data_IF_171863906993
#
_entry.id   IF_171863906993
#
_cell.length_a   1.000
_cell.length_b   1.000
_cell.length_c   1.000
_cell.angle_alpha   90.00
_cell.angle_beta   90.00
_cell.angle_gamma   90.00
#
_symmetry.space_group_name_H-M   'P 1'
#
loop_
_entity.id
_entity.type
_entity.pdbx_description
1 polymer ?
#
# COMPACT_ATOMS: atom_id res chain seq x y z
N UNK A 1 -1.14 23.13 -7.17
CA UNK A 1 -2.12 22.56 -7.72
C UNK A 1 -2.25 21.07 -7.05
N UNK A 2 -3.90 20.61 -6.47
CA UNK A 2 -4.06 19.51 -5.86
C UNK A 2 -4.11 18.35 -6.83
N UNK A 3 -3.45 17.30 -7.32
CA UNK A 3 -3.06 16.47 -8.47
C UNK A 3 -4.43 15.16 -7.50
N UNK A 4 -5.42 15.52 -7.94
CA UNK A 4 -6.68 14.13 -7.84
C UNK A 4 -7.63 13.90 -8.90
N UNK A 5 -7.70 12.92 -8.82
CA UNK A 5 -8.81 11.93 -9.56
C UNK A 5 -10.24 12.38 -9.49
N UNK A 6 -10.83 13.18 -10.65
CA UNK A 6 -12.10 13.44 -10.50
C UNK A 6 -13.18 12.90 -10.97
N UNK A 7 -12.90 12.05 -12.17
CA UNK A 7 -13.62 10.97 -12.35
C UNK A 7 -14.86 9.97 -11.38
N UNK A 8 -14.16 9.72 -10.57
CA UNK A 8 -14.36 8.74 -9.57
C UNK A 8 -14.18 9.13 -8.32
N UNK A 9 -13.66 11.15 -8.01
CA UNK A 9 -13.70 11.42 -7.02
C UNK A 9 -12.35 11.38 -6.16
N UNK A 10 -12.06 10.44 -6.55
CA UNK A 10 -10.25 9.95 -5.76
C UNK A 10 -11.38 8.85 -4.99
N UNK A 11 -12.58 8.41 -4.63
CA UNK A 11 -12.55 6.89 -4.34
C UNK A 11 -12.71 5.91 -4.84
N UNK A 12 -12.27 4.87 -4.38
CA UNK A 12 -12.14 3.64 -4.63
C UNK A 12 -13.12 2.80 -4.39
N UNK A 13 -13.97 2.99 -4.06
CA UNK A 13 -15.34 2.46 -4.23
C UNK A 13 -16.68 2.52 -4.94
N UNK A 14 -16.21 4.22 -5.73
CA UNK A 14 -16.58 4.33 -6.81
C UNK A 14 -15.86 3.73 -8.19
N UNK A 15 -14.53 3.69 -7.89
CA UNK A 15 -14.51 3.00 -8.88
C UNK A 15 -14.67 1.22 -8.81
N UNK A 16 -14.48 0.61 -7.90
CA UNK A 16 -15.55 -0.33 -7.90
C UNK A 16 -16.38 -0.87 -8.57
N UNK A 17 -17.64 0.12 -8.08
CA UNK A 17 -18.74 0.14 -8.13
C UNK A 17 -19.49 0.45 -10.27
N UNK A 18 -18.46 1.38 -10.79
CA UNK A 18 -18.44 1.88 -12.29
C UNK A 18 -17.66 0.82 -12.86
N UNK A 19 -16.74 0.16 -12.70
CA UNK A 19 -15.85 -0.83 -13.64
C UNK A 19 -15.92 -2.03 -13.18
N UNK A 20 -17.23 -2.50 -12.39
CA UNK A 20 -17.76 -4.08 -12.27
C UNK A 20 -16.71 -4.61 -11.65
N UNK A 21 -15.13 -3.98 -11.20
CA UNK A 21 -13.94 -4.98 -10.64
C UNK A 21 -13.78 -4.39 -9.53
N UNK A 22 -13.15 -5.18 -9.06
CA UNK A 22 -12.31 -4.84 -7.69
C UNK A 22 -10.85 -5.17 -7.63
N UNK A 23 -10.52 -6.48 -8.08
CA UNK A 23 -9.20 -7.27 -8.17
C UNK A 23 -8.59 -8.50 -9.36
N UNK A 24 -7.90 -8.71 -9.96
CA UNK A 24 -7.78 -9.61 -10.35
C UNK A 24 -6.25 -9.58 -10.57
N UNK A 25 -5.60 -10.82 -11.85
CA UNK A 25 -3.76 -11.17 -11.18
C UNK A 25 -3.07 -9.91 -11.87
N UNK A 26 -3.69 -9.11 -12.96
CA UNK A 26 -3.41 -8.03 -13.64
C UNK A 26 -3.20 -6.79 -12.53
N UNK A 27 -3.69 -6.65 -10.84
CA UNK A 27 -3.82 -6.09 -9.79
C UNK A 27 -5.27 -5.63 -9.98
N UNK A 28 -5.76 -4.42 -9.17
CA UNK A 28 -6.68 -3.52 -9.05
C UNK A 28 -6.70 -2.36 -9.50
N UNK A 29 -8.11 -2.15 -9.95
CA UNK A 29 -8.46 -0.66 -10.96
C UNK A 29 -8.11 0.22 -10.70
N UNK A 30 -8.07 0.34 -8.98
CA UNK A 30 -7.56 1.65 -8.18
C UNK A 30 -6.25 1.93 -8.56
N UNK A 31 -5.35 1.14 -8.29
CA UNK A 31 -4.13 1.40 -8.97
C UNK A 31 -3.76 1.60 -10.24
N UNK A 32 -4.60 1.74 -11.41
CA UNK A 32 -4.54 2.16 -12.79
C UNK A 32 -5.39 3.67 -13.00
N UNK A 33 -6.16 3.71 -12.54
CA UNK A 33 -7.51 5.03 -12.37
C UNK A 33 -7.16 5.90 -11.41
N UNK A 34 -6.79 5.12 -9.91
CA UNK A 34 -6.77 6.93 -9.07
C UNK A 34 -5.10 6.84 -9.24
N UNK A 35 -4.14 6.45 -9.26
CA UNK A 35 -2.48 6.82 -9.37
C UNK A 35 -1.66 6.89 -10.75
N UNK A 36 -1.83 5.77 -11.58
CA UNK A 36 -1.07 5.64 -12.71
C UNK A 36 -1.30 6.63 -13.37
N UNK A 37 -2.53 6.68 -14.06
CA UNK A 37 -3.39 7.72 -15.14
C UNK A 37 -2.96 9.15 -14.75
N UNK A 38 -3.25 8.87 -13.15
CA UNK A 38 -2.97 10.38 -12.85
C UNK A 38 -1.59 11.17 -12.75
N UNK A 39 -0.62 10.27 -12.58
CA UNK A 39 0.68 10.24 -12.66
C UNK A 39 1.28 10.51 -14.21
N UNK A 40 0.36 9.56 -14.96
CA UNK A 40 0.66 9.64 -16.43
C UNK A 40 0.75 11.38 -17.24
N UNK A 41 -0.90 11.63 -16.87
CA UNK A 41 -1.45 13.06 -17.21
C UNK A 41 -0.91 14.18 -16.36
N UNK A 42 0.40 14.16 -15.65
CA UNK A 42 1.14 14.93 -14.84
C UNK A 42 2.22 15.30 -14.86
N UNK A 43 3.21 13.90 -15.06
CA UNK A 43 4.70 13.82 -15.16
C UNK A 43 5.00 14.86 -16.58
N UNK A 44 6.21 15.40 -16.55
CA UNK A 44 6.92 15.90 -17.72
C UNK A 44 8.62 15.22 -18.40
N UNK A 45 8.77 15.08 -19.16
CA UNK A 45 10.20 14.68 -20.27
C UNK A 45 10.87 15.36 -18.87
N UNK A 46 11.75 14.42 -18.58
CA UNK A 46 13.05 14.71 -17.95
C UNK A 46 12.76 14.44 -16.00
N UNK A 47 11.48 14.44 -15.52
CA UNK A 47 11.32 14.44 -14.28
C UNK A 47 11.92 12.56 -14.16
N UNK A 48 12.44 12.80 -12.11
CA UNK A 48 13.42 11.54 -12.02
C UNK A 48 12.30 11.13 -10.99
N UNK A 49 11.92 9.75 -11.02
CA UNK A 49 11.05 9.13 -9.72
C UNK A 49 12.01 9.11 -8.19
N UNK A 50 11.84 9.45 -7.40
CA UNK A 50 12.31 9.07 -5.80
C UNK A 50 11.64 8.05 -5.70
N UNK A 51 11.85 6.94 -4.92
CA UNK A 51 11.45 6.05 -4.76
C UNK A 51 11.67 5.91 -3.04
N UNK A 52 10.67 6.13 -2.26
CA UNK A 52 11.47 5.59 -0.72
C UNK A 52 10.85 3.90 -0.75
N UNK A 53 11.85 2.85 -1.44
CA UNK A 53 11.94 1.88 -1.15
C UNK A 53 13.28 1.40 -0.39
N UNK A 54 12.90 1.06 0.70
CA UNK A 54 14.30 0.63 1.38
C UNK A 54 15.38 -0.56 1.43
N UNK A 55 16.64 -0.63 2.58
CA UNK A 55 17.06 -1.87 2.13
C UNK A 55 16.67 -3.37 1.68
N UNK A 56 15.52 -3.41 2.13
CA UNK A 56 15.09 -4.64 1.88
C UNK A 56 14.31 -4.84 0.23
N UNK A 57 14.22 -3.79 -0.60
CA UNK A 57 13.41 -3.70 -1.65
C UNK A 57 13.96 -3.31 -2.77
N UNK A 58 15.56 -3.71 -2.90
CA UNK A 58 16.59 -3.77 -4.45
C UNK A 58 16.06 -4.36 -4.98
N UNK A 59 15.80 -5.40 -4.89
CA UNK A 59 14.91 -6.40 -6.03
C UNK A 59 13.71 -5.38 -6.98
N UNK A 60 13.10 -5.17 -6.24
CA UNK A 60 11.99 -4.29 -6.25
C UNK A 60 12.36 -2.84 -6.99
N UNK A 61 13.72 -2.67 -7.18
CA UNK A 61 14.28 -1.37 -7.31
C UNK A 61 14.50 -1.61 -9.24
N UNK A 62 15.53 -2.78 -9.04
CA UNK A 62 15.46 -3.44 -10.56
C UNK A 62 14.87 -3.81 -11.40
N UNK A 63 13.83 -4.57 -10.97
CA UNK A 63 12.69 -4.84 -11.78
C UNK A 63 12.13 -3.80 -12.36
N UNK A 64 12.15 -2.78 -11.49
CA UNK A 64 11.54 -1.48 -12.33
C UNK A 64 12.14 -1.26 -13.00
N UNK A 65 13.74 -0.79 -12.98
CA UNK A 65 14.84 -0.34 -14.02
C UNK A 65 14.76 -1.01 -15.63
N UNK A 66 14.55 -2.44 -15.21
CA UNK A 66 14.60 -3.70 -16.14
C UNK A 66 12.62 -3.72 -16.85
N UNK A 67 11.61 -3.21 -16.31
CA UNK A 67 10.60 -3.10 -16.87
C UNK A 67 10.79 -1.08 -17.39
N UNK A 68 11.23 -0.32 -17.32
CA UNK A 68 11.41 0.68 -17.55
C UNK A 68 12.49 2.13 -17.70
N UNK A 69 13.50 1.13 -18.96
CA UNK A 69 14.48 1.64 -19.19
C UNK A 69 15.03 2.92 -19.48
N UNK A 70 13.92 3.59 -19.96
CA UNK A 70 13.63 5.36 -20.27
C UNK A 70 13.19 5.68 -19.38
N UNK A 71 12.87 5.80 -18.19
CA UNK A 71 12.59 6.24 -16.91
C UNK A 71 13.36 6.56 -15.54
N UNK A 72 14.13 7.83 -15.57
CA UNK A 72 14.77 7.71 -14.68
C UNK A 72 14.51 7.60 -13.13
N UNK A 73 14.89 6.85 -12.48
CA UNK A 73 14.29 6.48 -10.89
C UNK A 73 15.82 6.70 -9.59
N UNK A 74 15.60 7.28 -8.81
CA UNK A 74 16.79 6.52 -7.51
C UNK A 74 15.90 6.56 -6.43
N UNK A 75 16.56 5.61 -5.41
CA UNK A 75 15.74 5.31 -4.02
C UNK A 75 16.76 5.59 -2.87
N UNK A 76 17.28 6.54 -2.79
CA UNK A 76 17.84 7.25 -1.91
C UNK A 76 17.98 6.30 -0.38
N UNK A 77 16.95 5.72 0.36
CA UNK A 77 16.47 4.91 1.65
C UNK A 77 17.72 3.58 1.20
N UNK A 78 17.66 3.22 -0.11
CA UNK A 78 18.88 2.01 -0.37
C UNK A 78 19.70 2.31 -0.23
N UNK A 79 20.50 3.45 -1.12
CA UNK A 79 21.58 3.77 -1.19
C UNK A 79 22.57 4.11 0.03
N UNK A 80 21.34 4.30 1.19
CA UNK A 80 21.58 4.91 2.89
C UNK A 80 22.28 2.84 3.23
N UNK A 81 21.43 1.96 2.61
CA UNK A 81 21.32 1.34 3.57
C UNK A 81 20.14 1.11 4.97
N UNK A 82 18.85 2.12 4.72
CA UNK A 82 18.09 2.18 5.47
C UNK A 82 16.41 1.08 5.18
N UNK A 83 16.90 0.44 6.17
CA UNK A 83 15.32 -0.27 6.97
C UNK A 83 14.39 0.33 6.69
N UNK A 84 12.68 -0.73 6.87
CA UNK A 84 11.85 0.20 7.26
C UNK A 84 11.41 0.36 8.80
N UNK A 85 12.24 -0.16 9.70
CA UNK A 85 12.24 0.34 10.92
C UNK A 85 12.74 1.48 11.21
N UNK A 86 14.03 1.83 10.68
CA UNK A 86 14.96 3.06 10.43
C UNK A 86 14.27 4.15 10.10
N UNK A 87 13.72 4.09 8.94
CA UNK A 87 12.86 5.22 8.57
C UNK A 87 11.49 5.64 9.35
N UNK A 88 10.88 4.72 10.32
CA UNK A 88 10.04 5.04 10.98
C UNK A 88 10.62 6.04 12.20
N UNK A 89 11.60 5.09 12.66
CA UNK A 89 12.70 5.88 13.74
C UNK A 89 13.33 7.07 13.67
N UNK A 90 13.21 7.35 12.25
CA UNK A 90 13.49 9.11 12.05
C UNK A 90 12.56 9.51 12.04
N UNK A 91 11.58 9.40 11.68
CA UNK A 91 10.24 10.19 11.26
C UNK A 91 9.89 10.11 12.56
N UNK A 92 9.75 9.28 13.71
CA UNK A 92 9.39 9.60 14.88
C UNK A 92 10.07 10.63 16.11
N UNK A 93 11.99 10.44 15.93
CA UNK A 93 12.64 11.22 16.47
C UNK A 93 12.94 12.69 15.80
N UNK A 94 12.24 13.16 14.31
CA UNK A 94 11.99 14.03 13.79
C UNK A 94 10.72 14.58 14.52
N UNK A 95 9.92 14.05 15.80
CA UNK A 95 8.61 14.49 16.00
C UNK A 95 7.36 14.28 15.05
N UNK A 96 7.73 13.61 14.12
CA UNK A 96 6.62 13.31 12.67
C UNK A 96 5.84 12.16 13.23
N UNK A 97 4.42 12.38 13.20
CA UNK A 97 3.40 11.19 13.88
C UNK A 97 3.33 10.31 12.83
N UNK A 98 3.62 8.86 12.77
CA UNK A 98 3.09 8.09 11.75
C UNK A 98 1.94 7.55 11.28
N UNK A 99 1.33 7.68 10.18
CA UNK A 99 0.20 7.33 9.97
C UNK A 99 -0.57 6.27 11.04
N UNK A 100 -1.72 6.26 10.95
CA UNK A 100 -2.62 5.76 12.04
C UNK A 100 -2.86 4.09 11.76
N UNK A 101 -2.75 3.63 10.58
CA UNK A 101 -2.62 2.27 10.35
C UNK A 101 -0.96 1.89 10.87
N UNK A 102 -0.07 2.05 10.76
CA UNK A 102 1.24 1.73 12.04
C UNK A 102 1.23 2.09 12.53
N UNK A 103 0.78 2.54 13.70
CA UNK A 103 0.32 3.04 15.04
C UNK A 103 -0.70 1.57 15.42
N UNK A 104 -1.46 1.00 14.81
CA UNK A 104 -2.53 0.33 15.13
C UNK A 104 -1.69 -1.30 14.85
N UNK A 105 -0.24 -1.27 14.64
CA UNK A 105 0.46 -2.42 14.02
C UNK A 105 -0.14 -2.95 12.81
N UNK A 106 -0.65 -2.49 11.60
CA UNK A 106 0.02 -2.70 10.33
C UNK A 106 0.91 -2.23 9.99
N UNK A 107 1.56 -3.35 9.24
CA UNK A 107 2.85 -3.58 7.92
C UNK A 107 2.65 -2.43 7.06
N UNK A 108 1.74 -1.90 6.35
CA UNK A 108 1.60 -0.83 5.33
C UNK A 108 0.31 -0.27 6.14
N UNK A 109 0.32 1.28 5.88
CA UNK A 109 -0.33 2.47 5.64
C UNK A 109 -0.79 2.73 4.59
N UNK A 110 -1.26 1.57 3.73
CA UNK A 110 -2.30 1.96 2.19
C UNK A 110 -4.04 2.11 2.79
N UNK A 111 -4.79 2.08 1.65
CA UNK A 111 -6.32 2.70 2.27
C UNK A 111 -6.84 1.46 3.04
N UNK A 112 -7.51 1.78 4.04
CA UNK A 112 -8.00 0.67 5.16
C UNK A 112 -9.17 0.30 4.33
N UNK A 113 -9.29 -1.33 4.35
CA UNK A 113 -9.43 -2.72 4.02
C UNK A 113 -9.36 -2.67 2.09
N UNK A 114 -8.05 -2.34 1.73
CA UNK A 114 -7.18 -2.20 0.56
C UNK A 114 -7.25 -4.18 -0.16
N UNK A 115 -8.19 -4.21 -1.09
CA UNK A 115 -8.30 -5.30 -1.94
C UNK A 115 -6.73 -6.09 -2.33
N UNK A 116 -5.84 -6.28 -2.00
CA UNK A 116 -4.85 -6.36 -2.02
C UNK A 116 -3.92 -7.27 -0.80
N UNK A 117 -4.78 -7.05 0.11
CA UNK A 117 -4.68 -7.35 1.87
C UNK A 117 -5.29 -8.92 1.48
N UNK A 118 -4.84 -9.36 2.11
CA UNK A 118 -4.42 -10.69 2.59
C UNK A 118 -6.03 -11.05 3.90
N UNK A 119 -6.69 -12.54 3.94
CA UNK A 119 -7.50 -12.65 5.10
C UNK A 119 -7.06 -12.21 6.33
N UNK A 120 -6.05 -12.29 7.13
CA UNK A 120 -6.10 -12.27 8.49
C UNK A 120 -5.55 -10.35 8.68
N UNK A 121 -5.54 -9.64 7.61
CA UNK A 121 -5.94 -8.26 7.24
C UNK A 121 -7.35 -7.84 7.46
N UNK A 122 -7.96 -8.64 6.64
CA UNK A 122 -9.50 -8.44 6.27
C UNK A 122 -10.21 -8.55 7.70
N UNK A 123 -9.51 -9.75 8.59
CA UNK A 123 -10.33 -10.12 9.80
C UNK A 123 -9.62 -9.09 10.57
N UNK A 124 -8.45 -8.28 10.76
CA UNK A 124 -7.72 -7.20 11.24
C UNK A 124 -9.20 -5.77 11.36
N UNK A 125 -9.49 -5.47 9.91
CA UNK A 125 -10.05 -4.75 9.80
C UNK A 125 -11.57 -4.64 9.71
N UNK A 126 -12.07 -5.80 9.69
CA UNK A 126 -13.35 -6.43 10.60
C UNK A 126 -13.83 -5.73 11.84
N UNK A 127 -12.73 -5.80 12.54
CA UNK A 127 -12.56 -5.86 14.12
C UNK A 127 -12.43 -4.07 14.13
N UNK A 128 -11.12 -3.39 13.87
CA UNK A 128 -10.97 -2.39 13.56
C UNK A 128 -11.84 -1.20 12.92
N UNK A 129 -12.10 -1.37 11.73
CA UNK A 129 -12.51 -0.32 10.82
C UNK A 129 -13.81 -1.67 10.26
N UNK A 130 -15.04 -1.65 11.13
CA UNK A 130 -16.59 -2.52 10.50
C UNK A 130 -16.95 -1.48 9.55
N UNK A 131 -17.19 -0.55 10.14
CA UNK A 131 -18.06 0.82 8.63
C UNK A 131 -17.35 0.16 6.78
N UNK A 132 -16.18 0.07 7.10
CA UNK A 132 -15.11 0.28 6.47
C UNK A 132 -14.68 -1.07 5.40
N UNK A 133 -15.03 -2.42 6.32
CA UNK A 133 -15.81 -3.80 6.00
C UNK A 133 -16.78 -3.88 5.44
N UNK A 134 -18.17 -3.43 5.91
CA UNK A 134 -19.28 -3.43 5.38
C UNK A 134 -19.47 -2.48 3.93
N UNK A 135 -18.55 -1.64 4.06
CA UNK A 135 -18.87 -0.88 2.98
C UNK A 135 -18.41 -1.56 1.56
N UNK A 136 -17.47 -2.38 1.76
CA UNK A 136 -16.45 -3.78 0.38
C UNK A 136 -17.62 -4.87 0.65
N UNK A 137 -18.32 -4.84 1.95
CA UNK A 137 -18.85 -5.94 1.76
C UNK A 137 -20.50 -5.62 0.80
N UNK A 138 -20.92 -4.65 0.65
CA UNK A 138 -21.57 -4.74 -0.03
C UNK A 138 -21.48 -4.18 -1.59
N UNK A 139 -20.12 -4.08 -1.89
CA UNK A 139 -19.73 -3.92 -3.07
C UNK A 139 -19.83 -5.29 -3.53
N UNK A 140 -19.66 -6.38 -2.89
CA UNK A 140 -19.30 -7.25 -3.29
C UNK A 140 -20.85 -7.92 -3.67
N UNK A 141 -21.98 -7.24 -2.61
CA UNK A 141 -23.06 -8.01 -2.59
C UNK A 141 -23.60 -7.38 -4.36
N UNK A 142 -23.16 -6.32 -5.03
CA UNK A 142 -24.16 -5.96 -5.62
C UNK A 142 -22.93 -6.46 -7.39
N UNK A 143 -21.45 -6.68 -6.96
CA UNK A 143 -20.83 -6.92 -7.93
C UNK A 143 -21.10 -8.68 -8.28
N UNK A 144 -21.38 -9.47 -7.35
CA UNK A 144 -21.46 -10.98 -6.78
C UNK A 144 -19.58 -11.36 -7.02
N UNK A 145 -20.33 -13.22 -7.02
CA UNK A 145 -19.49 -13.78 -6.50
C UNK A 145 -17.56 -13.65 -7.47
N UNK A 146 -17.96 -12.74 -8.70
CA UNK A 146 -16.31 -12.42 -9.90
C UNK A 146 -15.83 -11.40 -8.57
N UNK A 147 -16.17 -10.88 -7.83
CA UNK A 147 -15.65 -9.56 -6.99
C UNK A 147 -15.08 -9.96 -5.48
N UNK A 148 -15.06 -11.78 -5.72
CA UNK A 148 -15.01 -12.27 -4.02
C UNK A 148 -13.02 -12.27 -4.40
N UNK A 149 -12.27 -11.90 -3.03
CA UNK A 149 -11.17 -11.61 -3.21
C UNK A 149 -10.27 -12.83 -2.44
N UNK A 150 -10.85 -14.14 -1.93
CA UNK A 150 -10.53 -15.61 -1.10
C UNK A 150 -11.07 -16.51 -1.80
N UNK A 151 -10.18 -17.48 -1.95
CA UNK A 151 -10.71 -18.94 -2.11
C UNK A 151 -10.42 -19.83 -1.15
N UNK A 152 -10.95 -20.66 -0.50
CA UNK A 152 -10.90 -21.81 0.01
C UNK A 152 -9.57 -22.51 -0.42
N UNK A 153 -8.50 -22.67 0.05
CA UNK A 153 -7.44 -23.82 -0.06
C UNK A 153 -8.01 -25.26 -0.77
N UNK A 154 -8.80 -25.62 0.24
CA UNK A 154 -8.91 -27.41 -0.56
C UNK A 154 -10.11 -27.64 -1.48
N UNK A 155 -11.18 -27.02 -1.14
CA UNK A 155 -12.13 -26.74 -2.22
C UNK A 155 -11.86 -25.61 -3.75
N UNK A 156 -11.38 -24.84 -3.38
CA UNK A 156 -10.62 -23.88 -4.68
C UNK A 156 -12.26 -22.87 -4.79
N UNK A 157 -13.31 -22.90 -4.00
CA UNK A 157 -14.13 -21.96 -4.27
C UNK A 157 -13.88 -20.86 -3.84
N UNK A 158 -14.43 -19.75 -4.29
CA UNK A 158 -13.96 -18.46 -3.74
C UNK A 158 -15.33 -17.97 -2.99
N UNK A 159 -14.90 -16.99 -1.91
CA UNK A 159 -15.80 -16.56 -0.92
C UNK A 159 -15.90 -15.31 -0.79
N UNK A 160 -17.29 -14.54 -0.35
CA UNK A 160 -17.31 -13.28 -0.04
C UNK A 160 -16.39 -12.85 1.10
N UNK A 161 -16.10 -11.40 1.31
CA UNK A 161 -15.66 -11.05 2.77
C UNK A 161 -17.15 -10.98 3.86
N UNK A 162 -18.41 -11.47 3.94
CA UNK A 162 -18.84 -11.42 4.73
C UNK A 162 -19.48 -13.40 5.30
N UNK A 163 -18.54 -13.93 4.25
CA UNK A 163 -18.04 -15.77 4.13
C UNK A 163 -16.80 -15.73 5.07
N UNK A 164 -16.12 -14.44 5.04
CA UNK A 164 -14.83 -15.02 5.96
C UNK A 164 -14.97 -15.00 7.50
N UNK A 165 -14.71 -16.05 7.79
CA UNK A 165 -14.97 -17.16 8.48
C UNK A 165 -13.48 -16.79 9.73
N UNK A 166 -13.50 -17.19 10.63
CA UNK A 166 -12.22 -17.02 12.04
C UNK A 166 -11.06 -17.21 11.60
N UNK A 167 -9.97 -16.93 12.10
CA UNK A 167 -8.37 -16.66 11.70
C UNK A 167 -7.64 -16.17 12.47
N UNK A 168 -6.42 -15.91 12.12
CA UNK A 168 -5.46 -15.56 12.74
C UNK A 168 -5.93 -14.13 11.83
N UNK A 169 -6.20 -12.83 13.23
CA UNK A 169 -6.24 -11.61 12.68
C UNK A 169 -4.57 -11.10 12.65
N UNK A 170 -4.31 -10.49 12.18
CA UNK A 170 -2.61 -10.27 11.47
C UNK A 170 -2.43 -8.38 10.92
N UNK A 171 -2.32 -8.01 12.18
CA UNK A 171 -1.46 -6.55 12.57
C UNK A 171 -0.19 -6.50 12.67
N UNK A 172 0.75 -7.33 11.61
CA UNK A 172 1.90 -7.85 12.18
C UNK A 172 3.22 -7.12 12.38
N UNK A 173 3.16 -5.91 12.67
CA UNK A 173 3.95 -4.75 13.22
C UNK A 173 4.55 -5.29 14.61
N UNK A 174 5.98 -5.09 14.33
CA UNK A 174 6.92 -4.98 15.57
C UNK A 174 7.55 -3.52 15.81
N UNK A 175 7.47 -3.37 17.14
CA UNK A 175 8.29 -2.19 17.57
C UNK A 175 9.21 -1.55 16.93
N UNK A 176 9.22 -0.11 16.47
CA UNK A 176 10.23 0.21 15.24
C UNK A 176 11.65 0.13 16.06
N UNK A 177 12.45 -0.50 15.46
CA UNK A 177 14.37 -0.19 16.33
C UNK A 177 14.77 0.65 15.48
N UNK A 178 15.67 1.75 15.59
CA UNK A 178 16.69 2.22 15.28
C UNK A 178 17.86 1.05 14.69
N UNK A 179 18.48 1.12 13.64
CA UNK A 179 19.88 0.30 13.77
C UNK A 179 20.83 1.47 13.73
N UNK A 180 22.49 0.37 13.62
CA UNK A 180 23.65 1.74 12.75
C UNK A 180 23.75 2.59 12.07
N UNK A 181 22.66 2.15 10.82
CA UNK A 181 22.91 2.67 9.05
C UNK A 181 21.54 4.05 9.68
N UNK A 182 20.62 3.87 10.53
CA UNK A 182 19.93 4.68 11.19
C UNK A 182 20.25 6.62 11.47
N UNK A 183 21.43 5.71 12.55
CA UNK A 183 22.10 6.85 12.96
C UNK A 183 22.84 7.63 12.29
N UNK A 184 24.09 6.67 11.35
CA UNK A 184 24.49 7.31 10.42
C UNK A 184 23.70 8.48 9.58
N UNK A 185 22.98 7.71 8.69
CA UNK A 185 22.59 8.37 7.65
C UNK A 185 21.62 10.23 8.65
N UNK A 186 20.97 9.86 9.97
CA UNK A 186 20.44 10.90 10.61
C UNK A 186 22.32 12.10 10.84
N UNK A 187 23.15 11.88 11.37
CA UNK A 187 24.65 12.61 11.51
C UNK A 187 24.86 12.85 10.23
N UNK A 188 24.72 12.68 8.80
CA UNK A 188 25.03 12.70 7.52
C UNK A 188 24.08 14.30 7.21
N UNK A 189 22.70 14.14 7.44
CA UNK A 189 21.59 15.27 7.28
C UNK A 189 22.05 15.97 8.21
N UNK A 190 22.27 15.96 10.04
CA UNK A 190 22.59 16.86 10.55
C UNK A 190 24.32 17.92 10.00
N UNK A 191 24.99 16.83 9.38
CA UNK A 191 26.08 18.21 9.18
C UNK A 191 25.87 18.74 7.49
N UNK A 192 24.91 18.29 7.24
CA UNK A 192 24.60 19.09 5.83
C UNK A 192 23.53 19.73 5.66
N UNK A 193 22.90 20.40 6.98
CA UNK A 193 21.88 21.31 7.20
C UNK A 193 22.43 22.58 7.70
#
# INVERSE_FOLDING_TARGET
MQLRDEKYGADIIQVFRRERFMKGRNGAPCTKLLKRRLLDAWKQPGDVMVFGYTAEEVDRLEDFHDRNPDRPVIAPLIDAGLGKDDCKAMVERAGIELPLMYRLGYDNANCIGCVKGGEGYFRAIREDFPAKFEELCLVQDDLGEGSYLFRDRTTNVCFSLRDLGDGPVRRNEKIPSCSFFCEMAEADIADNT
#
